data_IF_973724995723
#
_entry.id   IF_973724995723
#
_cell.length_a   1.000
_cell.length_b   1.000
_cell.length_c   1.000
_cell.angle_alpha   90.00
_cell.angle_beta   90.00
_cell.angle_gamma   90.00
#
_symmetry.space_group_name_H-M   'P 1'
#
loop_
_entity.id
_entity.type
_entity.pdbx_description
1 polymer ?
#
# COMPACT_ATOMS: atom_id res chain seq x y z
N UNK A 1 39.08 32.54 2.62
CA UNK A 1 39.51 31.22 2.81
C UNK A 1 38.47 30.22 3.69
N UNK A 2 37.53 30.89 4.22
CA UNK A 2 36.50 30.05 4.98
C UNK A 2 35.19 29.21 3.88
N UNK A 3 35.38 29.58 2.64
CA UNK A 3 34.24 29.13 2.02
C UNK A 3 34.67 28.09 0.77
N UNK A 4 36.42 27.78 0.78
CA UNK A 4 36.76 26.72 0.06
C UNK A 4 36.52 25.56 1.21
N UNK A 5 37.04 25.38 2.02
CA UNK A 5 36.56 24.62 3.19
C UNK A 5 35.36 23.66 3.12
N UNK A 6 34.54 24.66 2.90
CA UNK A 6 32.88 23.95 2.96
C UNK A 6 32.71 22.93 1.98
N UNK A 7 33.00 23.82 0.45
CA UNK A 7 32.88 23.11 -0.69
C UNK A 7 33.57 21.76 -0.50
N UNK A 8 34.63 21.87 -0.54
CA UNK A 8 35.37 20.45 -0.47
C UNK A 8 35.12 19.19 0.68
N UNK A 9 34.30 20.13 1.52
CA UNK A 9 33.45 18.92 2.88
C UNK A 9 32.22 18.31 1.78
N UNK A 10 31.44 19.11 1.33
CA UNK A 10 30.53 19.37 0.60
C UNK A 10 30.52 17.86 -0.51
N UNK A 11 32.03 18.07 -1.01
CA UNK A 11 31.95 17.54 -2.40
C UNK A 11 33.07 15.93 -1.70
N UNK A 12 33.71 16.06 -0.56
CA UNK A 12 33.67 15.26 -0.07
C UNK A 12 32.20 13.71 0.32
N UNK A 13 31.46 14.77 1.04
CA UNK A 13 30.03 14.08 1.81
C UNK A 13 29.28 13.54 0.32
N UNK A 14 30.10 13.98 -0.42
CA UNK A 14 29.09 13.81 -1.95
C UNK A 14 29.69 12.42 -2.95
N UNK A 15 31.25 12.43 -2.90
CA UNK A 15 31.62 11.26 -3.21
C UNK A 15 31.65 9.87 -2.11
N UNK A 16 31.37 10.22 -0.91
CA UNK A 16 31.08 9.24 0.38
C UNK A 16 29.53 8.18 -0.06
N UNK A 17 28.66 9.29 -0.90
CA UNK A 17 27.45 8.71 -1.08
C UNK A 17 27.66 7.84 -2.14
N UNK A 18 28.35 8.11 -2.82
CA UNK A 18 28.54 6.74 -4.13
C UNK A 18 29.09 5.46 -4.04
N UNK A 19 29.94 5.24 -3.25
CA UNK A 19 30.24 4.23 -2.38
C UNK A 19 28.95 3.01 -1.75
N UNK A 20 27.69 3.62 -2.16
CA UNK A 20 26.77 2.65 -1.12
C UNK A 20 26.28 1.69 -1.83
N UNK A 21 26.57 0.72 -2.37
CA UNK A 21 25.97 -0.28 -3.04
C UNK A 21 25.20 -0.97 -2.23
N UNK A 22 23.81 -0.20 -2.13
CA UNK A 22 22.83 -1.37 -1.56
C UNK A 22 22.28 -2.40 -2.32
N UNK A 23 22.62 -3.57 -1.47
CA UNK A 23 22.31 -4.99 -2.72
C UNK A 23 20.80 -4.75 -2.24
N UNK A 24 20.02 -4.36 -3.23
CA UNK A 24 18.39 -4.75 -3.01
C UNK A 24 17.96 -5.84 -3.08
N UNK A 25 17.62 -6.87 -2.24
CA UNK A 25 17.57 -8.05 -2.21
C UNK A 25 15.97 -7.89 -2.30
N UNK A 26 15.69 -8.12 -3.60
CA UNK A 26 14.29 -8.47 -4.23
C UNK A 26 14.18 -9.88 -3.20
N UNK A 27 13.52 -9.84 -2.07
CA UNK A 27 12.49 -10.60 -1.81
C UNK A 27 10.95 -11.08 -3.02
N UNK A 28 11.94 -11.18 -3.98
CA UNK A 28 10.39 -11.99 -4.57
C UNK A 28 9.29 -12.59 -3.83
N UNK A 29 8.11 -12.15 -3.07
CA UNK A 29 7.28 -12.77 -2.48
C UNK A 29 6.66 -13.31 -4.37
N UNK A 30 7.07 -14.46 -4.69
CA UNK A 30 6.50 -15.44 -5.72
C UNK A 30 4.43 -15.61 -4.79
N UNK A 31 4.00 -15.29 -4.89
CA UNK A 31 2.60 -14.98 -4.26
C UNK A 31 1.67 -15.98 -5.54
N UNK A 32 2.29 -17.22 -6.42
CA UNK A 32 1.16 -17.43 -7.14
C UNK A 32 0.14 -18.10 -6.34
N UNK A 33 -0.89 -17.63 -6.85
CA UNK A 33 -2.14 -17.89 -6.24
C UNK A 33 -2.50 -19.21 -6.96
N UNK A 34 -2.32 -20.54 -6.00
CA UNK A 34 -2.21 -21.94 -6.45
C UNK A 34 -3.65 -22.25 -6.41
N UNK A 35 -4.11 -21.66 -8.33
CA UNK A 35 -5.41 -22.59 -8.18
C UNK A 35 -5.71 -23.77 -8.71
N UNK A 36 -5.96 -24.60 -7.87
CA UNK A 36 -5.97 -26.21 -8.05
C UNK A 36 -6.78 -26.22 -9.31
N UNK A 37 -5.79 -26.51 -10.14
CA UNK A 37 -6.77 -27.48 -11.74
C UNK A 37 -6.55 -28.64 -11.19
N UNK A 38 -8.25 -28.65 -11.56
CA UNK A 38 -8.30 -30.47 -11.88
C UNK A 38 -8.31 -30.84 -12.83
N UNK A 39 -7.33 -31.13 -12.98
CA UNK A 39 -6.55 -31.87 -14.30
C UNK A 39 -7.86 -32.95 -14.66
N UNK A 40 -8.33 -32.73 -15.82
CA UNK A 40 -9.33 -33.36 -16.47
C UNK A 40 -9.16 -35.05 -15.93
N UNK A 41 -9.82 -35.25 -15.36
CA UNK A 41 -9.87 -37.37 -14.74
C UNK A 41 -10.59 -37.65 -15.85
N UNK A 42 -9.66 -38.48 -16.53
CA UNK A 42 -10.47 -38.93 -17.65
C UNK A 42 -10.77 -39.99 -16.94
N UNK A 43 -11.84 -40.50 -17.19
CA UNK A 43 -12.45 -41.44 -16.56
C UNK A 43 -12.19 -42.94 -17.13
N UNK A 44 -11.55 -43.54 -16.82
CA UNK A 44 -10.63 -44.64 -16.85
C UNK A 44 -11.93 -45.51 -16.74
N UNK A 45 -13.06 -45.45 -18.27
CA UNK A 45 -14.17 -46.97 -18.35
C UNK A 45 -13.03 -47.97 -18.56
N UNK A 46 -12.92 -48.69 -17.02
CA UNK A 46 -12.88 -50.11 -17.11
C UNK A 46 -13.87 -50.75 -17.67
N UNK A 47 -13.29 -51.22 -18.81
CA UNK A 47 -14.64 -52.22 -19.47
C UNK A 47 -14.71 -53.54 -18.22
N UNK A 48 -16.07 -53.92 -17.49
CA UNK A 48 -15.91 -54.79 -16.90
C UNK A 48 -15.42 -56.13 -17.85
N UNK A 49 -14.06 -56.71 -17.06
CA UNK A 49 -14.32 -58.30 -18.07
C UNK A 49 -15.02 -58.87 -17.94
N UNK A 50 -16.07 -59.19 -19.02
CA UNK A 50 -16.56 -60.53 -18.95
C UNK A 50 -16.16 -61.90 -18.53
N UNK A 51 -16.11 -62.38 -17.14
CA UNK A 51 -15.66 -63.92 -16.98
C UNK A 51 -16.65 -64.22 -17.06
N UNK A 52 -17.23 -64.85 -18.28
CA UNK A 52 -17.98 -66.47 -18.36
C UNK A 52 -17.52 -67.31 -17.75
N UNK A 53 -18.10 -67.51 -16.57
CA UNK A 53 -18.35 -68.58 -15.33
C UNK A 53 -18.83 -69.52 -16.10
N UNK A 54 -18.29 -70.57 -16.99
CA UNK A 54 -19.45 -71.85 -17.06
C UNK A 54 -19.24 -73.08 -16.06
N UNK A 55 -18.54 -72.86 -14.91
CA UNK A 55 -18.20 -73.57 -13.98
C UNK A 55 -20.07 -73.45 -12.71
N UNK A 56 -21.03 -73.98 -13.16
CA UNK A 56 -22.37 -74.40 -12.52
C UNK A 56 -21.52 -75.02 -10.84
N UNK A 57 -20.66 -74.82 -10.76
CA UNK A 57 -20.64 -75.46 -9.14
C UNK A 57 -21.24 -74.83 -7.77
N UNK A 58 -22.28 -75.19 -7.63
CA UNK A 58 -23.20 -74.85 -6.37
C UNK A 58 -22.60 -75.56 -4.77
N UNK A 59 -21.46 -74.80 -4.48
CA UNK A 59 -20.78 -74.94 -3.25
C UNK A 59 -21.96 -75.06 -2.10
N UNK A 60 -22.27 -76.18 -1.27
CA UNK A 60 -22.50 -75.70 -0.16
C UNK A 60 -21.71 -75.29 1.01
N UNK A 61 -22.00 -74.57 1.37
CA UNK A 61 -21.19 -73.42 2.25
C UNK A 61 -21.68 -73.68 3.81
N UNK A 62 -21.39 -74.33 3.93
CA UNK A 62 -21.97 -74.24 5.92
C UNK A 62 -21.02 -73.29 6.47
N UNK A 63 -21.49 -71.97 6.77
CA UNK A 63 -21.02 -70.97 7.38
C UNK A 63 -21.04 -71.58 8.59
N UNK A 64 -20.46 -71.52 9.70
CA UNK A 64 -20.26 -71.48 11.28
C UNK A 64 -19.59 -70.66 11.47
N UNK A 65 -20.38 -69.49 11.71
CA UNK A 65 -19.72 -68.31 12.16
C UNK A 65 -19.91 -68.06 14.06
N UNK A 66 -18.95 -68.04 14.24
CA UNK A 66 -18.57 -68.01 15.96
C UNK A 66 -18.83 -66.63 16.31
N UNK A 67 -19.35 -65.94 17.43
CA UNK A 67 -19.68 -65.20 17.72
C UNK A 67 -18.83 -64.59 18.21
N UNK A 68 -17.87 -63.75 17.32
CA UNK A 68 -16.86 -63.39 17.92
C UNK A 68 -16.79 -61.80 18.88
N UNK A 69 -17.53 -61.69 20.28
CA UNK A 69 -17.17 -59.82 20.62
C UNK A 69 -16.11 -59.58 20.47
N UNK A 70 -15.31 -58.70 19.32
CA UNK A 70 -14.43 -57.59 19.63
C UNK A 70 -14.68 -56.89 20.09
N UNK A 71 -14.69 -56.17 21.68
CA UNK A 71 -14.25 -55.21 22.67
C UNK A 71 -13.52 -54.52 22.34
N UNK A 72 -13.34 -53.76 21.38
CA UNK A 72 -12.11 -52.63 20.91
C UNK A 72 -12.51 -51.37 22.32
N UNK A 73 -11.22 -51.28 23.23
CA UNK A 73 -11.29 -50.41 23.82
C UNK A 73 -10.14 -48.91 23.22
N UNK A 74 -10.80 -48.32 22.87
CA UNK A 74 -10.57 -47.32 21.85
C UNK A 74 -10.13 -46.11 22.67
N UNK A 75 -8.80 -45.85 23.51
CA UNK A 75 -8.45 -44.64 24.15
C UNK A 75 -8.17 -43.35 23.04
N UNK A 76 -9.11 -42.38 22.73
CA UNK A 76 -7.94 -41.55 21.81
C UNK A 76 -7.36 -41.10 22.70
N UNK A 77 -6.15 -40.73 21.85
CA UNK A 77 -5.11 -39.92 22.70
C UNK A 77 -5.54 -38.42 22.25
N UNK A 78 -4.77 -37.71 23.33
CA UNK A 78 -4.99 -36.49 23.37
C UNK A 78 -4.05 -36.02 21.81
N UNK A 79 -4.80 -35.26 21.28
CA UNK A 79 -4.39 -34.46 19.57
C UNK A 79 -3.19 -33.24 20.51
N UNK A 80 -2.15 -33.50 21.04
CA UNK A 80 -1.09 -31.95 21.33
C UNK A 80 -1.69 -30.98 20.16
N UNK A 81 -1.79 -29.95 20.34
CA UNK A 81 -1.83 -28.84 19.60
C UNK A 81 -0.72 -28.42 19.27
N UNK A 82 -0.41 -28.53 18.01
CA UNK A 82 0.84 -27.79 17.32
C UNK A 82 1.05 -26.73 18.07
N UNK A 83 2.59 -26.44 18.66
CA UNK A 83 2.95 -25.04 19.69
C UNK A 83 2.89 -24.54 18.00
N UNK A 84 2.35 -22.87 17.95
CA UNK A 84 2.70 -22.19 16.68
C UNK A 84 3.71 -21.39 17.42
N UNK A 85 4.72 -21.48 16.42
CA UNK A 85 6.20 -20.83 16.59
C UNK A 85 5.77 -19.32 16.67
N UNK A 86 6.59 -18.65 17.76
CA UNK A 86 6.14 -17.41 18.07
C UNK A 86 6.64 -16.83 15.99
N UNK A 87 6.01 -16.15 15.41
CA UNK A 87 6.54 -15.36 14.49
C UNK A 87 7.52 -14.09 14.80
N UNK A 88 8.42 -14.33 14.11
CA UNK A 88 9.55 -13.51 14.46
C UNK A 88 9.15 -11.63 13.63
N UNK A 89 9.02 -11.19 14.88
CA UNK A 89 8.92 -9.42 14.33
C UNK A 89 9.38 -8.99 13.70
N UNK A 90 9.48 -8.82 12.63
CA UNK A 90 10.28 -7.88 11.42
C UNK A 90 10.45 -6.73 12.43
N UNK A 91 11.98 -6.47 11.92
CA UNK A 91 12.60 -5.07 12.35
C UNK A 91 11.98 -3.73 11.58
N UNK A 92 11.11 -2.77 12.58
CA UNK A 92 10.72 -1.42 12.29
C UNK A 92 12.08 -0.59 12.21
N UNK A 93 11.69 -0.04 11.16
CA UNK A 93 13.11 1.36 10.99
C UNK A 93 12.30 2.31 11.23
N UNK A 94 12.73 3.34 12.06
CA UNK A 94 12.08 4.64 12.32
C UNK A 94 12.02 6.01 11.12
N UNK A 95 13.00 5.35 10.36
CA UNK A 95 13.55 6.58 9.40
C UNK A 95 13.32 5.37 7.68
N UNK A 96 13.03 6.06 7.01
CA UNK A 96 12.54 5.46 5.70
C UNK A 96 12.79 6.79 4.13
N UNK A 97 13.94 6.29 3.68
CA UNK A 97 14.26 7.46 2.14
C UNK A 97 14.03 6.62 0.95
N UNK A 98 13.47 7.30 0.17
CA UNK A 98 13.26 6.51 -0.87
C UNK A 98 13.73 7.86 -1.75
N UNK A 99 14.55 7.51 -3.18
CA UNK A 99 15.32 8.59 -3.64
C UNK A 99 14.73 8.15 -5.16
N UNK A 100 14.61 8.51 -6.22
CA UNK A 100 14.55 8.16 -7.16
C UNK A 100 14.82 9.02 -8.61
N UNK A 101 15.73 9.29 -9.44
CA UNK A 101 15.84 10.30 -10.25
C UNK A 101 16.03 9.36 -11.95
N UNK A 102 14.78 10.30 -12.61
CA UNK A 102 15.00 9.76 -13.76
C UNK A 102 15.03 11.07 -14.94
N UNK A 103 15.57 11.09 -16.03
CA UNK A 103 16.03 11.88 -16.93
C UNK A 103 14.93 13.37 -16.74
N UNK A 104 13.79 13.15 -16.54
CA UNK A 104 12.58 14.21 -16.48
C UNK A 104 11.88 14.14 -15.27
N UNK A 105 12.30 13.30 -14.78
CA UNK A 105 11.47 11.90 -12.85
C UNK A 105 11.76 12.31 -11.73
N UNK A 106 11.95 13.05 -11.37
CA UNK A 106 12.85 13.29 -9.46
C UNK A 106 11.50 12.32 -8.77
N UNK A 107 11.94 12.04 -8.10
CA UNK A 107 10.96 10.93 -6.86
C UNK A 107 11.33 11.17 -5.42
N UNK A 108 10.89 11.99 -4.77
CA UNK A 108 11.51 11.43 -3.37
C UNK A 108 9.97 11.32 -1.99
N UNK A 109 10.91 10.23 -1.04
CA UNK A 109 9.93 9.76 -0.03
C UNK A 109 11.08 10.39 0.75
N UNK A 110 10.20 10.69 2.18
CA UNK A 110 10.78 10.32 3.17
C UNK A 110 9.43 10.00 4.66
N UNK A 111 10.05 9.38 5.41
CA UNK A 111 9.30 9.12 6.88
C UNK A 111 10.25 8.84 7.79
N UNK A 112 9.48 9.25 8.88
CA UNK A 112 10.05 9.18 9.99
C UNK A 112 8.91 9.28 11.19
N UNK A 113 9.18 7.79 11.92
CA UNK A 113 8.12 7.72 12.88
C UNK A 113 8.90 6.90 13.93
N UNK A 114 8.50 7.53 15.57
CA UNK A 114 8.70 7.35 16.47
C UNK A 114 8.18 5.49 17.33
N UNK A 115 7.74 4.83 15.91
CA UNK A 115 7.59 3.38 16.15
C UNK A 115 6.56 3.56 17.22
N UNK A 116 6.76 2.27 18.14
CA UNK A 116 5.80 1.97 19.21
C UNK A 116 5.74 1.99 20.65
N UNK A 117 5.78 3.58 20.74
CA UNK A 117 5.50 4.44 21.94
C UNK A 117 3.92 4.11 22.85
N UNK A 118 4.43 3.92 24.14
CA UNK A 118 3.35 3.40 24.90
C UNK A 118 2.60 4.43 25.69
N UNK A 119 3.32 6.03 25.40
CA UNK A 119 2.56 7.17 25.30
C UNK A 119 2.51 8.48 24.23
N UNK A 120 3.01 7.60 23.48
CA UNK A 120 2.93 9.07 22.49
C UNK A 120 3.48 8.74 21.29
N UNK A 121 2.67 8.24 19.79
CA UNK A 121 3.06 7.74 18.59
C UNK A 121 2.99 9.06 17.64
N UNK A 122 4.11 9.37 17.18
CA UNK A 122 3.75 9.98 16.00
C UNK A 122 4.60 10.04 14.69
N UNK A 123 4.70 10.58 13.89
CA UNK A 123 5.22 10.34 12.30
C UNK A 123 5.21 11.45 11.91
N UNK A 124 5.76 11.59 9.87
CA UNK A 124 5.59 12.42 9.34
C UNK A 124 5.87 11.71 8.02
N UNK A 125 5.43 11.92 7.14
CA UNK A 125 5.27 11.22 5.70
C UNK A 125 5.27 12.19 4.47
N UNK A 126 6.67 12.65 3.92
CA UNK A 126 6.93 13.74 2.71
C UNK A 126 7.14 12.96 1.49
N UNK A 127 6.38 13.52 0.51
CA UNK A 127 6.37 12.86 -0.88
C UNK A 127 6.00 14.08 -1.79
N UNK A 128 7.15 13.84 -2.69
CA UNK A 128 7.03 14.66 -4.05
C UNK A 128 7.64 13.87 -5.10
N UNK A 129 6.64 13.89 -6.03
CA UNK A 129 7.33 13.92 -7.47
C UNK A 129 6.75 14.84 -8.49
N UNK A 130 7.60 14.56 -9.53
CA UNK A 130 7.17 15.62 -10.43
C UNK A 130 7.97 15.09 -11.78
N UNK A 131 7.57 15.79 -13.01
CA UNK A 131 7.55 15.17 -14.12
C UNK A 131 8.01 16.38 -15.26
N UNK A 132 9.35 17.05 -15.84
CA UNK A 132 9.58 18.45 -16.10
C UNK A 132 9.36 17.80 -18.17
N UNK A 133 9.03 16.92 -18.78
CA UNK A 133 8.41 16.76 -20.03
C UNK A 133 7.97 17.94 -20.40
N UNK A 134 8.14 17.42 -21.84
CA UNK A 134 7.15 18.38 -22.84
C UNK A 134 6.64 17.32 -24.01
N UNK A 135 5.44 16.91 -24.44
CA UNK A 135 4.95 16.43 -25.58
C UNK A 135 5.41 17.38 -26.44
N UNK A 136 5.80 16.25 -27.92
CA UNK A 136 6.02 16.60 -28.98
C UNK A 136 4.58 16.91 -29.95
N UNK A 137 4.43 18.24 -30.49
CA UNK A 137 2.99 19.05 -31.14
C UNK A 137 2.16 19.19 -30.09
N UNK A 138 2.24 19.20 -28.67
CA UNK A 138 1.28 19.60 -27.55
C UNK A 138 2.13 20.67 -26.61
N UNK A 139 1.40 21.12 -25.91
CA UNK A 139 1.54 21.86 -24.79
C UNK A 139 2.63 21.93 -23.64
N UNK A 140 3.60 22.18 -22.95
CA UNK A 140 3.57 21.82 -21.70
C UNK A 140 3.15 21.08 -20.94
N UNK A 141 3.52 19.35 -20.98
CA UNK A 141 2.98 18.93 -20.09
C UNK A 141 3.26 17.97 -18.57
N UNK A 142 4.40 18.90 -18.23
CA UNK A 142 4.93 19.25 -16.79
C UNK A 142 3.71 19.31 -15.68
N UNK A 143 3.88 17.96 -14.79
CA UNK A 143 3.15 18.08 -13.44
C UNK A 143 4.24 17.99 -12.27
N UNK A 144 3.64 18.55 -11.08
CA UNK A 144 4.66 18.15 -9.45
C UNK A 144 3.21 17.98 -8.28
N UNK A 145 3.49 16.63 -7.75
CA UNK A 145 2.94 16.26 -6.47
C UNK A 145 3.48 16.45 -5.44
N UNK A 146 3.27 17.27 -4.66
CA UNK A 146 3.64 17.37 -2.86
C UNK A 146 3.04 16.89 -2.21
N UNK A 147 3.12 16.29 -1.24
CA UNK A 147 2.50 15.26 -0.09
C UNK A 147 3.20 15.58 1.61
N UNK A 148 2.55 16.30 2.30
CA UNK A 148 2.83 15.74 3.55
C UNK A 148 2.32 15.49 4.87
N UNK A 149 2.09 14.47 5.36
CA UNK A 149 1.24 13.32 6.01
C UNK A 149 2.19 14.02 7.41
N UNK A 150 1.04 14.50 8.14
CA UNK A 150 1.54 14.45 9.66
C UNK A 150 0.42 13.43 10.50
N UNK A 151 0.80 12.47 11.22
CA UNK A 151 -0.10 12.00 12.32
C UNK A 151 0.68 12.12 13.71
N UNK A 152 -0.40 11.66 14.72
CA UNK A 152 -0.23 11.69 16.36
C UNK A 152 -1.35 11.03 16.93
N UNK A 153 -0.75 9.91 18.19
CA UNK A 153 -1.48 9.42 18.70
C UNK A 153 -0.81 9.33 20.23
N UNK A 154 -1.57 10.15 21.18
CA UNK A 154 -1.59 10.08 22.63
C UNK A 154 -2.85 9.16 23.21
N UNK A 155 -1.83 8.40 24.27
CA UNK A 155 -2.72 8.17 25.15
C UNK A 155 -2.28 8.25 26.47
N UNK A 156 -4.00 8.75 26.85
CA UNK A 156 -3.95 9.49 28.09
C UNK A 156 -5.32 8.57 29.23
N UNK A 157 -4.36 7.69 30.06
CA UNK A 157 -5.29 6.85 30.90
C UNK A 157 -6.62 6.41 30.08
N UNK A 158 -7.58 6.66 30.01
CA UNK A 158 -8.76 6.24 30.02
C UNK A 158 -9.33 6.51 28.26
N UNK A 159 -8.44 7.61 27.31
CA UNK A 159 -8.86 8.63 26.44
C UNK A 159 -7.46 7.54 25.40
N UNK A 160 -7.86 7.92 24.16
CA UNK A 160 -7.30 7.93 23.04
C UNK A 160 -6.88 9.19 22.38
N UNK A 161 -6.07 9.94 22.14
CA UNK A 161 -6.42 10.99 21.39
C UNK A 161 -5.84 10.88 19.90
N UNK A 162 -6.08 11.21 18.50
CA UNK A 162 -5.38 10.69 17.56
C UNK A 162 -5.49 12.65 16.98
N UNK A 163 -4.77 12.86 16.46
CA UNK A 163 -4.73 13.60 15.40
C UNK A 163 -3.90 13.86 13.95
N UNK A 164 -4.24 13.88 13.02
CA UNK A 164 -3.76 13.68 11.97
C UNK A 164 -3.84 15.06 10.72
N UNK A 165 -2.79 15.46 9.73
CA UNK A 165 -2.86 16.70 9.49
C UNK A 165 -2.60 16.37 8.17
N UNK A 166 -3.20 16.90 6.93
CA UNK A 166 -2.66 16.28 5.32
C UNK A 166 -2.23 17.29 4.77
N UNK A 167 -1.42 17.55 3.84
CA UNK A 167 -1.25 18.62 2.86
C UNK A 167 -0.64 18.17 1.18
N UNK A 168 -1.56 18.45 0.64
CA UNK A 168 -1.40 17.95 -1.09
C UNK A 168 -1.03 19.33 -1.84
N UNK A 169 -0.23 19.57 -2.73
CA UNK A 169 0.10 20.31 -3.40
C UNK A 169 0.45 19.42 -4.79
N UNK A 170 -0.52 20.07 -5.47
CA UNK A 170 -0.95 19.24 -6.94
C UNK A 170 -0.71 20.24 -8.30
N UNK A 171 0.54 20.82 -9.02
CA UNK A 171 0.34 21.26 -10.05
C UNK A 171 -0.01 20.71 -11.27
N UNK A 172 -0.39 20.97 -11.93
CA UNK A 172 -0.68 19.99 -13.40
C UNK A 172 -0.71 21.15 -14.50
N UNK A 173 -0.50 20.73 -16.20
CA UNK A 173 -0.90 21.56 -17.30
C UNK A 173 -1.69 21.41 -18.14
N UNK A 174 -2.73 21.92 -18.04
CA UNK A 174 -3.93 21.73 -19.37
C UNK A 174 -3.54 21.65 -20.66
N UNK A 175 -2.65 21.06 -21.05
CA UNK A 175 -2.13 20.72 -22.44
C UNK A 175 -2.31 19.99 -23.41
N UNK A 176 -4.27 19.57 -23.37
CA UNK A 176 -4.72 18.95 -24.11
C UNK A 176 -5.26 19.72 -25.84
N UNK A 177 -4.15 20.61 -26.17
CA UNK A 177 -4.47 20.51 -27.72
C UNK A 177 -3.34 20.51 -28.74
N UNK A 178 -3.78 20.01 -29.84
CA UNK A 178 -2.63 19.74 -30.76
C UNK A 178 -2.17 20.64 -31.38
N UNK A 179 -0.92 21.53 -31.15
CA UNK A 179 -0.58 22.59 -32.02
C UNK A 179 -0.24 22.88 -33.27
N UNK A 180 0.11 21.17 -34.10
CA UNK A 180 0.10 21.28 -35.50
C UNK A 180 -0.84 21.41 -35.85
N UNK A 181 -1.95 20.51 -35.89
CA UNK A 181 -3.47 19.93 -36.33
C UNK A 181 -4.02 21.63 -35.65
N UNK A 182 -3.74 22.56 -35.37
CA UNK A 182 -4.33 23.99 -34.91
C UNK A 182 -4.41 24.79 -36.09
N UNK A 183 -2.60 24.43 -36.15
CA UNK A 183 -1.96 25.53 -37.02
C UNK A 183 -2.25 25.09 -38.96
N UNK A 184 -2.32 23.80 -38.94
CA UNK A 184 -2.66 23.14 -40.48
C UNK A 184 -4.15 23.52 -40.35
N UNK A 185 -5.22 23.63 -39.66
CA UNK A 185 -6.28 23.37 -40.54
C UNK A 185 -7.08 24.90 -39.99
N UNK A 186 -6.62 25.78 -38.89
CA UNK A 186 -7.43 26.88 -38.70
C UNK A 186 -6.30 28.17 -38.98
N UNK A 187 -5.19 27.97 -39.00
CA UNK A 187 -4.13 28.79 -39.57
C UNK A 187 -3.37 29.63 -38.33
N UNK A 188 -3.62 28.99 -37.11
CA UNK A 188 -3.25 29.83 -35.72
C UNK A 188 -1.61 29.74 -35.86
N UNK A 189 -1.44 31.01 -35.29
CA UNK A 189 -0.02 31.07 -35.10
C UNK A 189 0.31 31.15 -34.63
N UNK A 190 2.03 31.12 -33.96
CA UNK A 190 2.43 30.53 -32.79
C UNK A 190 2.28 31.63 -31.39
N UNK A 191 2.23 32.65 -31.81
CA UNK A 191 1.71 33.87 -30.93
C UNK A 191 0.12 33.91 -30.02
N UNK A 192 -0.54 33.24 -30.72
CA UNK A 192 -1.61 32.41 -30.40
C UNK A 192 -1.83 31.59 -29.03
N UNK A 193 -0.94 30.82 -29.01
CA UNK A 193 -0.70 29.58 -28.19
C UNK A 193 -0.54 30.06 -26.26
N UNK A 194 -0.85 29.61 -26.03
CA UNK A 194 -1.00 30.10 -24.10
C UNK A 194 0.62 29.32 -23.86
N UNK A 195 1.01 30.53 -22.95
CA UNK A 195 2.15 30.31 -22.27
C UNK A 195 1.96 28.80 -21.32
N UNK A 196 3.13 28.34 -20.67
CA UNK A 196 2.96 27.30 -19.82
C UNK A 196 2.26 27.87 -18.50
N UNK A 197 2.49 28.90 -18.12
CA UNK A 197 1.44 29.78 -16.71
C UNK A 197 0.30 29.88 -17.08
N UNK A 198 -0.03 30.03 -18.16
CA UNK A 198 -1.62 30.54 -18.67
C UNK A 198 -2.09 29.07 -18.12
N UNK A 199 -1.78 27.63 -18.83
CA UNK A 199 -2.11 26.61 -18.87
C UNK A 199 -1.78 25.82 -17.33
N UNK A 200 -1.24 26.15 -16.23
CA UNK A 200 -0.73 25.62 -15.17
C UNK A 200 -2.04 25.72 -14.15
N UNK A 201 -2.22 25.02 -13.71
CA UNK A 201 -3.05 24.73 -12.89
C UNK A 201 -2.82 24.17 -11.26
N UNK A 202 -3.09 24.95 -10.13
CA UNK A 202 -2.21 24.53 -8.86
C UNK A 202 -3.52 24.62 -7.78
N UNK A 203 -3.83 22.91 -7.27
CA UNK A 203 -4.29 23.23 -6.48
C UNK A 203 -3.59 22.59 -5.32
N UNK A 204 -4.04 23.20 -4.15
CA UNK A 204 -3.72 23.23 -2.47
C UNK A 204 -4.85 22.28 -1.54
N UNK A 205 -4.57 21.25 -1.25
CA UNK A 205 -5.69 20.91 -0.46
C UNK A 205 -4.99 20.76 1.27
N UNK A 206 -5.77 20.98 2.02
CA UNK A 206 -5.51 20.85 3.80
C UNK A 206 -6.33 19.80 4.21
N UNK A 207 -5.87 18.85 4.94
CA UNK A 207 -7.09 18.19 5.86
C UNK A 207 -6.05 18.07 7.17
N UNK A 208 -7.02 18.29 8.40
CA UNK A 208 -6.80 18.22 9.53
C UNK A 208 -8.04 17.35 10.67
N UNK A 209 -8.24 16.13 11.05
CA UNK A 209 -8.70 15.81 11.92
C UNK A 209 -7.72 15.29 13.20
N UNK A 210 -9.28 15.91 14.19
CA UNK A 210 -8.81 15.80 15.72
C UNK A 210 -9.55 14.58 16.26
N UNK A 211 -9.40 13.36 17.45
CA UNK A 211 -10.09 12.66 17.43
C UNK A 211 -9.99 12.02 19.29
N UNK A 212 -10.95 12.10 20.06
CA UNK A 212 -10.55 11.73 21.10
C UNK A 212 -11.78 10.10 21.16
N UNK A 213 -11.50 9.09 21.93
CA UNK A 213 -11.71 8.06 21.84
C UNK A 213 -11.96 7.42 23.33
N UNK A 214 -12.91 7.47 24.08
CA UNK A 214 -12.98 7.04 25.24
C UNK A 214 -13.02 5.80 26.01
N UNK A 215 -12.61 4.98 26.86
CA UNK A 215 -12.90 3.68 27.52
C UNK A 215 -12.32 2.33 26.03
N UNK A 216 -11.07 2.82 25.32
CA UNK A 216 -10.45 1.80 24.37
C UNK A 216 -9.96 0.96 25.50
N UNK A 217 -10.47 -0.65 24.35
CA UNK A 217 -10.16 -1.87 25.59
C UNK A 217 -10.54 -2.13 26.51
N UNK A 218 -11.47 -1.47 26.95
CA UNK A 218 -11.93 -1.63 28.69
C UNK A 218 -13.25 -2.66 28.89
N UNK A 219 -13.04 -3.57 29.06
CA UNK A 219 -14.39 -4.69 29.39
C UNK A 219 -15.39 -3.61 30.76
N UNK A 220 -15.21 -2.28 29.93
CA UNK A 220 -16.28 -1.73 31.01
C UNK A 220 -17.72 -1.69 30.90
N UNK A 221 -18.38 -1.46 32.21
CA UNK A 221 -20.41 -1.18 31.53
C UNK A 221 -20.51 0.74 31.28
N UNK A 222 -18.89 0.97 31.17
CA UNK A 222 -18.97 2.45 30.39
C UNK A 222 -19.48 2.58 29.54
N UNK A 223 -20.08 3.76 28.79
CA UNK A 223 -20.55 3.92 27.40
C UNK A 223 -19.24 4.33 26.94
N UNK A 224 -18.41 3.55 26.02
CA UNK A 224 -17.95 3.82 24.98
C UNK A 224 -18.40 5.16 23.76
N UNK A 225 -17.24 6.51 24.12
CA UNK A 225 -17.57 7.51 22.82
C UNK A 225 -16.57 7.88 21.54
N UNK A 226 -16.80 8.64 20.92
CA UNK A 226 -16.10 8.78 20.08
C UNK A 226 -16.09 10.46 19.78
N UNK A 227 -15.91 11.25 19.52
CA UNK A 227 -15.41 12.91 19.32
C UNK A 227 -14.74 12.75 17.94
N UNK A 228 -15.22 13.62 16.94
CA UNK A 228 -14.36 13.49 16.04
C UNK A 228 -14.60 15.00 15.56
N UNK A 229 -13.36 15.82 15.35
CA UNK A 229 -13.52 16.96 14.14
C UNK A 229 -12.44 16.98 12.84
N UNK A 230 -13.31 17.42 11.89
CA UNK A 230 -12.53 17.18 10.62
C UNK A 230 -12.05 18.44 10.43
N UNK A 231 -11.75 19.43 9.64
CA UNK A 231 -11.37 20.17 8.74
C UNK A 231 -10.89 20.01 7.60
N UNK A 232 -11.52 20.37 6.42
CA UNK A 232 -10.90 20.37 4.88
C UNK A 232 -11.17 21.69 4.43
N UNK A 233 -9.94 21.83 3.88
CA UNK A 233 -9.75 22.95 3.13
C UNK A 233 -9.15 23.19 1.37
N UNK A 234 -9.58 23.51 0.63
CA UNK A 234 -9.02 23.45 -0.93
C UNK A 234 -8.81 24.77 -1.36
N UNK A 235 -7.64 24.97 -2.20
CA UNK A 235 -7.49 26.21 -3.06
C UNK A 235 -6.88 25.99 -3.98
N UNK A 236 -7.37 27.39 -5.06
CA UNK A 236 -6.25 26.59 -6.35
C UNK A 236 -6.35 28.45 -6.59
N UNK A 237 -4.82 28.46 -7.84
CA UNK A 237 -4.52 29.72 -8.46
C UNK A 237 -5.68 30.63 -8.51
N UNK A 238 -6.87 29.96 -9.22
CA UNK A 238 -7.69 30.65 -9.80
C UNK A 238 -8.58 31.46 -8.64
N UNK A 239 -8.24 31.64 -7.53
CA UNK A 239 -8.75 32.13 -6.56
C UNK A 239 -9.92 31.48 -5.75
N UNK A 240 -10.53 30.02 -6.22
CA UNK A 240 -11.38 29.24 -6.02
C UNK A 240 -10.99 29.05 -4.23
N UNK A 241 -11.66 28.87 -3.82
CA UNK A 241 -11.36 28.16 -2.56
C UNK A 241 -12.62 27.75 -1.58
N UNK A 242 -12.62 26.29 -1.08
CA UNK A 242 -13.77 25.53 -0.64
C UNK A 242 -13.33 25.46 1.13
N UNK A 243 -14.34 25.35 2.17
CA UNK A 243 -14.31 24.76 3.58
C UNK A 243 -15.10 24.20 4.06
N UNK A 244 -14.77 23.28 4.36
CA UNK A 244 -15.41 22.08 5.11
C UNK A 244 -15.39 21.85 6.72
N UNK A 245 -16.13 21.86 7.44
CA UNK A 245 -16.12 21.39 8.84
C UNK A 245 -16.69 20.32 9.24
N UNK A 246 -16.95 19.24 9.51
CA UNK A 246 -17.81 18.19 10.12
C UNK A 246 -17.22 18.11 11.61
N UNK A 247 -18.01 17.71 12.76
CA UNK A 247 -17.93 17.35 13.95
C UNK A 247 -18.50 15.97 14.20
N UNK A 248 -18.53 14.86 15.13
CA UNK A 248 -18.89 14.01 15.09
C UNK A 248 -19.03 13.45 16.42
#
# INVERSE_FOLDING_TARGET
>A
MKTYKFIVIIFNLLLCASFTYGQSQYDVVVSSSFTPSINDAQEKIMKPASIIDTTNISPEVNYDIEDMVFSFEYTPQPIKAPKVGKDQITRLYRNYVKFGFGYLEPYLEFSHSNLRSKKLAYGVNVKHHSFFGKLKSFGPASFSQSQLDLYGQMFVKDFILNADANYHHHLVHCYGYNKDSLKKFYGVSDAVFPKAKDIARQYHTAHANVSAISNYGKRSYKLAQTYALNYDFLFDNYKSYEHQLQAA
#
